data_IF_157175606420
#
_entry.id   IF_157175606420
#
_cell.length_a   1.000
_cell.length_b   1.000
_cell.length_c   1.000
_cell.angle_alpha   90.00
_cell.angle_beta   90.00
_cell.angle_gamma   90.00
#
_symmetry.space_group_name_H-M   'P 1'
#
loop_
_entity.id
_entity.type
_entity.pdbx_description
1 polymer ?
#
# COMPACT_ATOMS: atom_id res chain seq x y z
N UNK A 1 8.64 23.89 17.80
CA UNK A 1 9.19 22.82 17.06
C UNK A 1 9.19 23.25 15.83
N UNK A 2 10.13 23.36 14.81
CA UNK A 2 10.14 23.92 13.51
C UNK A 2 10.83 22.24 12.70
N UNK A 3 10.68 22.39 11.40
CA UNK A 3 11.35 21.43 10.55
C UNK A 3 12.31 22.20 9.92
N UNK A 4 13.92 21.80 10.70
CA UNK A 4 15.14 22.41 10.22
C UNK A 4 15.73 21.41 8.87
N UNK A 5 15.36 20.03 8.12
CA UNK A 5 15.61 19.36 7.45
C UNK A 5 14.76 18.66 6.87
N UNK A 6 14.64 18.13 5.38
CA UNK A 6 13.92 17.25 4.58
C UNK A 6 14.94 16.32 4.24
N UNK A 7 15.34 15.08 4.30
CA UNK A 7 16.10 14.30 3.55
C UNK A 7 15.38 13.64 2.31
N UNK A 8 16.00 13.13 1.41
CA UNK A 8 15.27 12.23 0.58
C UNK A 8 16.67 11.28 0.05
N UNK A 9 15.93 10.23 0.42
CA UNK A 9 17.41 8.62 0.25
C UNK A 9 16.48 7.82 -0.64
N UNK A 10 17.40 7.17 -1.52
CA UNK A 10 17.21 6.37 -2.64
C UNK A 10 18.03 5.18 -2.18
N UNK A 11 17.15 4.73 -1.77
CA UNK A 11 17.54 2.82 -1.87
C UNK A 11 17.20 1.96 -2.40
N UNK A 12 18.38 0.75 -2.83
CA UNK A 12 18.36 -0.34 -3.34
C UNK A 12 19.03 -1.11 -3.14
N UNK A 13 18.77 -2.77 -3.57
CA UNK A 13 19.35 -3.94 -2.99
C UNK A 13 19.72 -4.19 -4.20
N UNK A 14 20.93 -4.82 -3.54
CA UNK A 14 22.51 -5.42 -4.69
C UNK A 14 22.02 -6.15 -6.03
N UNK A 15 20.82 -7.16 -5.29
CA UNK A 15 20.70 -8.21 -6.62
C UNK A 15 19.18 -7.51 -6.95
N UNK A 16 19.15 -7.01 -8.18
CA UNK A 16 17.70 -6.99 -9.02
C UNK A 16 17.34 -7.75 -9.49
N UNK A 17 16.23 -8.65 -9.62
CA UNK A 17 15.51 -10.00 -10.05
C UNK A 17 14.78 -8.99 -10.87
N UNK A 18 14.81 -9.60 -12.31
CA UNK A 18 13.44 -9.39 -13.56
C UNK A 18 12.10 -9.80 -13.12
N UNK A 19 11.93 -10.56 -12.57
CA UNK A 19 11.05 -11.04 -11.97
C UNK A 19 10.85 -11.59 -10.56
N UNK A 20 9.72 -10.62 -9.99
CA UNK A 20 9.80 -10.58 -8.26
C UNK A 20 8.79 -10.19 -7.86
N UNK A 21 7.92 -10.52 -6.99
CA UNK A 21 6.51 -9.65 -6.52
C UNK A 21 6.99 -8.67 -5.48
N UNK A 22 8.16 -8.48 -5.11
CA UNK A 22 8.04 -7.32 -4.25
C UNK A 22 9.51 -6.15 -5.04
N UNK A 23 8.90 -4.87 -4.55
CA UNK A 23 9.60 -3.72 -5.01
C UNK A 23 11.30 -4.20 -4.28
N UNK A 24 12.30 -3.44 -5.18
CA UNK A 24 13.47 -3.61 -5.31
C UNK A 24 14.61 -2.80 -4.72
N UNK A 25 13.92 -1.44 -4.76
CA UNK A 25 14.00 -0.35 -4.15
C UNK A 25 12.88 0.66 -3.56
N UNK A 26 13.10 1.84 -3.23
CA UNK A 26 12.78 2.50 -2.29
C UNK A 26 13.15 3.69 -2.12
N UNK A 27 12.16 4.56 -1.55
CA UNK A 27 12.74 6.31 -1.24
C UNK A 27 11.92 6.32 -0.25
N UNK A 28 13.12 6.90 0.97
CA UNK A 28 13.50 7.22 2.41
C UNK A 28 13.02 8.37 2.44
N UNK A 29 12.28 8.75 3.15
CA UNK A 29 11.79 10.53 3.49
C UNK A 29 12.20 10.42 4.94
N UNK A 30 13.27 11.58 5.27
CA UNK A 30 13.34 11.53 6.94
C UNK A 30 13.07 13.39 7.07
N UNK A 31 11.96 13.68 8.35
CA UNK A 31 12.19 15.05 8.61
C UNK A 31 12.71 15.40 9.92
N UNK A 32 13.69 16.04 9.85
CA UNK A 32 14.50 16.43 10.89
C UNK A 32 14.42 17.96 12.31
N UNK A 33 13.97 18.43 13.20
CA UNK A 33 13.62 19.25 13.70
C UNK A 33 14.86 20.22 14.47
N UNK A 34 14.33 21.08 15.41
CA UNK A 34 15.10 21.93 15.94
C UNK A 34 15.16 21.52 17.23
N UNK A 35 14.01 20.26 17.77
CA UNK A 35 14.69 19.90 19.05
C UNK A 35 15.22 18.33 19.18
N UNK A 36 15.92 18.16 17.93
CA UNK A 36 16.45 16.67 17.57
C UNK A 36 15.62 15.75 17.48
N UNK A 37 14.04 15.50 17.19
CA UNK A 37 13.12 14.57 16.96
C UNK A 37 13.56 14.34 15.34
N UNK A 38 13.24 13.17 14.77
CA UNK A 38 13.78 12.65 13.72
C UNK A 38 12.23 11.64 13.22
N UNK A 39 11.24 12.20 11.73
CA UNK A 39 10.47 11.50 11.38
C UNK A 39 10.79 10.91 9.68
N UNK A 40 10.25 9.64 9.82
CA UNK A 40 10.68 8.82 8.63
C UNK A 40 9.23 8.49 7.66
N UNK A 41 9.25 8.45 6.21
CA UNK A 41 8.30 7.82 6.11
C UNK A 41 8.77 7.18 4.36
N UNK A 42 8.12 6.37 3.71
CA UNK A 42 8.56 5.66 2.33
C UNK A 42 7.37 5.99 1.11
N UNK A 43 8.12 6.08 -0.28
CA UNK A 43 7.31 6.27 -1.78
C UNK A 43 7.54 4.39 -1.90
N UNK A 44 6.21 4.46 -2.74
CA UNK A 44 6.61 3.51 -3.27
C UNK A 44 6.23 3.91 -5.02
N UNK A 45 7.01 3.89 -5.70
CA UNK A 45 7.21 4.83 -7.34
C UNK A 45 8.55 4.28 -7.61
N UNK A 46 8.86 5.23 -8.86
CA UNK A 46 9.80 5.33 -9.76
C UNK A 46 10.99 6.15 -8.44
N UNK A 47 11.85 5.85 -7.77
CA UNK A 47 12.72 6.61 -6.65
C UNK A 47 12.90 7.84 -7.11
N UNK A 48 14.02 8.07 -8.68
CA UNK A 48 14.24 9.00 -9.18
C UNK A 48 13.44 10.07 -9.23
N UNK A 49 12.30 9.85 -9.72
CA UNK A 49 11.19 10.88 -9.86
C UNK A 49 10.62 11.48 -8.30
N UNK A 50 10.40 10.52 -7.59
CA UNK A 50 9.88 10.72 -6.07
C UNK A 50 10.93 12.05 -5.80
N UNK A 51 12.40 11.68 -5.73
CA UNK A 51 13.45 12.63 -5.33
C UNK A 51 13.27 13.91 -5.93
N UNK A 52 13.36 13.88 -6.93
CA UNK A 52 13.01 14.83 -8.17
C UNK A 52 12.05 15.88 -7.58
N UNK A 53 10.20 15.51 -7.29
CA UNK A 53 9.64 16.71 -6.77
C UNK A 53 10.20 16.48 -5.27
N UNK A 54 10.82 15.71 -4.80
CA UNK A 54 10.96 16.33 -3.08
C UNK A 54 12.00 17.84 -3.11
N UNK A 55 12.76 17.49 -3.96
CA UNK A 55 14.38 17.90 -4.37
C UNK A 55 14.27 19.21 -5.38
N UNK A 56 12.94 18.97 -5.96
CA UNK A 56 13.10 20.43 -7.24
C UNK A 56 13.63 21.84 -6.66
N UNK A 57 14.20 22.68 -7.03
CA UNK A 57 14.14 24.17 -7.24
C UNK A 57 12.94 24.81 -7.14
N UNK A 58 12.47 26.22 -6.49
CA UNK A 58 11.56 26.80 -6.29
C UNK A 58 11.72 27.36 -7.93
N UNK A 59 10.45 27.41 -8.57
CA UNK A 59 10.10 27.77 -9.83
C UNK A 59 9.19 29.44 -9.38
N UNK A 60 8.22 28.83 -9.62
CA UNK A 60 7.10 29.87 -8.96
C UNK A 60 6.28 29.04 -7.76
N UNK A 61 5.14 30.18 -7.48
CA UNK A 61 4.35 29.96 -6.34
C UNK A 61 3.97 28.49 -6.15
N UNK A 62 2.98 28.21 -7.52
CA UNK A 62 2.64 26.48 -8.02
C UNK A 62 3.52 25.56 -8.27
N UNK A 63 4.86 25.76 -8.56
CA UNK A 63 6.05 24.77 -8.64
C UNK A 63 7.21 24.90 -7.98
N UNK A 64 6.91 24.48 -6.74
CA UNK A 64 7.81 24.07 -5.65
C UNK A 64 8.24 22.83 -5.32
N UNK A 65 9.44 22.23 -4.74
CA UNK A 65 9.78 21.21 -4.37
C UNK A 65 9.59 21.16 -3.03
N UNK A 66 9.15 20.23 -2.61
CA UNK A 66 8.26 19.91 -1.34
C UNK A 66 9.14 20.34 0.12
N UNK A 67 10.62 19.72 -0.26
CA UNK A 67 11.85 20.33 1.00
C UNK A 67 11.32 21.68 1.12
N UNK A 68 11.49 22.60 0.15
CA UNK A 68 11.51 23.85 0.33
C UNK A 68 10.29 24.83 0.94
N UNK A 69 8.94 23.79 0.82
CA UNK A 69 7.65 24.12 1.51
C UNK A 69 7.93 23.62 2.89
N UNK A 70 8.66 22.51 3.00
CA UNK A 70 8.05 22.03 4.16
C UNK A 70 9.32 22.96 5.75
N UNK A 71 10.39 23.19 4.68
CA UNK A 71 11.56 24.27 6.09
C UNK A 71 11.28 25.72 6.46
N UNK A 72 11.07 25.82 7.79
CA UNK A 72 11.01 26.18 9.41
C UNK A 72 9.25 26.09 9.44
N UNK A 73 8.68 25.34 8.92
CA UNK A 73 7.32 24.96 9.22
C UNK A 73 7.49 24.00 10.68
N UNK A 74 6.08 24.02 11.40
CA UNK A 74 5.70 23.11 12.68
C UNK A 74 4.66 21.59 11.67
N UNK A 75 5.85 20.55 11.79
CA UNK A 75 5.24 19.58 11.69
C UNK A 75 3.97 18.58 12.18
N UNK A 76 3.57 19.97 13.03
CA UNK A 76 2.54 18.97 13.66
C UNK A 76 0.62 19.09 13.05
N UNK A 77 1.34 20.16 12.46
CA UNK A 77 0.10 20.77 11.63
C UNK A 77 -0.09 19.84 10.10
N UNK A 78 -0.10 18.77 10.31
CA UNK A 78 0.42 17.53 9.18
C UNK A 78 -0.73 18.17 8.19
N UNK A 79 -2.18 18.13 8.31
CA UNK A 79 -3.16 18.46 7.27
C UNK A 79 -3.04 19.84 6.54
N UNK A 80 -2.66 21.15 7.39
CA UNK A 80 -2.44 22.42 6.79
C UNK A 80 -1.11 22.07 6.03
N UNK A 81 0.44 21.08 6.09
CA UNK A 81 1.12 20.74 5.16
C UNK A 81 1.11 20.38 4.00
N UNK A 82 0.12 19.09 4.39
CA UNK A 82 -0.67 18.82 3.08
C UNK A 82 -1.05 19.13 2.35
N UNK A 83 -1.82 19.94 2.59
CA UNK A 83 -2.86 21.24 1.93
C UNK A 83 -1.61 22.19 1.08
N UNK A 84 -0.90 22.78 1.68
CA UNK A 84 0.26 23.59 1.24
C UNK A 84 1.15 22.77 0.32
N UNK A 85 1.53 21.58 0.76
CA UNK A 85 1.85 20.85 -0.95
C UNK A 85 1.50 20.66 -2.30
N UNK A 86 -0.25 20.29 -2.16
CA UNK A 86 -0.70 20.39 -2.65
C UNK A 86 -0.99 21.77 -3.68
N UNK A 87 -1.14 22.56 -2.83
CA UNK A 87 -1.31 24.08 -3.69
C UNK A 87 -0.31 24.32 -4.33
N UNK A 88 0.67 23.63 -3.74
CA UNK A 88 2.04 24.51 -4.29
C UNK A 88 2.61 23.69 -5.16
N UNK A 89 2.09 22.49 -5.46
CA UNK A 89 2.86 21.47 -6.47
C UNK A 89 1.59 21.19 -8.20
N UNK A 90 0.89 22.10 -7.96
CA UNK A 90 -0.65 22.22 -8.68
C UNK A 90 -0.28 22.06 -10.23
N UNK A 91 1.22 22.18 -10.64
CA UNK A 91 1.32 21.68 -12.54
C UNK A 91 1.82 20.62 -12.36
N UNK A 92 2.25 19.96 -11.14
CA UNK A 92 2.96 18.75 -11.84
C UNK A 92 2.75 17.61 -10.38
N UNK A 93 1.93 18.09 -9.43
CA UNK A 93 1.50 17.24 -7.79
C UNK A 93 0.23 16.70 -7.90
N UNK A 94 -0.43 16.66 -8.35
CA UNK A 94 -2.01 16.90 -8.57
C UNK A 94 -2.93 15.18 -8.56
N UNK A 95 -1.68 14.20 -9.20
CA UNK A 95 -2.11 12.66 -9.21
C UNK A 95 -0.91 11.99 -9.35
N UNK A 96 -0.82 10.90 -9.04
CA UNK A 96 0.18 9.75 -9.38
C UNK A 96 1.17 10.31 -8.47
N UNK A 97 2.27 9.90 -8.89
CA UNK A 97 4.17 10.32 -8.18
C UNK A 97 3.66 11.88 -7.63
N UNK A 98 3.16 12.44 -7.96
CA UNK A 98 3.19 13.75 -6.74
C UNK A 98 2.52 13.79 -5.52
N UNK A 99 1.65 12.91 -5.86
CA UNK A 99 0.74 12.52 -4.29
C UNK A 99 1.72 11.94 -3.66
N UNK A 100 2.03 10.39 -4.35
CA UNK A 100 3.16 9.71 -3.77
C UNK A 100 4.29 10.30 -3.09
N UNK A 101 5.38 11.19 -4.05
CA UNK A 101 6.18 12.04 -3.09
C UNK A 101 5.46 12.97 -1.42
N UNK A 102 3.97 13.37 -1.79
CA UNK A 102 3.76 13.87 -0.76
C UNK A 102 3.00 13.09 0.59
N UNK A 103 2.88 11.92 0.31
CA UNK A 103 2.67 10.44 0.73
C UNK A 103 3.67 10.29 2.13
N UNK A 104 5.19 10.03 1.49
CA UNK A 104 6.36 10.17 1.79
C UNK A 104 6.46 10.85 2.84
N UNK A 105 6.35 12.14 2.57
CA UNK A 105 6.28 13.28 3.22
C UNK A 105 5.16 13.37 4.68
N UNK A 106 4.24 12.78 4.16
CA UNK A 106 2.73 13.15 5.27
C UNK A 106 3.22 11.72 6.18
N UNK A 107 3.79 10.92 5.58
CA UNK A 107 3.91 9.26 6.37
C UNK A 107 5.26 9.92 7.67
N UNK A 108 5.80 10.73 7.23
CA UNK A 108 7.02 11.02 8.05
C UNK A 108 6.38 12.18 9.12
N UNK A 109 5.67 12.85 8.67
CA UNK A 109 5.05 14.07 9.55
C UNK A 109 4.57 13.53 10.84
N UNK A 110 3.45 12.36 10.34
CA UNK A 110 2.73 11.63 11.88
C UNK A 110 3.52 10.51 12.15
N UNK A 111 4.54 10.13 11.82
CA UNK A 111 6.06 9.39 12.52
C UNK A 111 6.33 10.40 13.78
N UNK A 112 6.76 11.44 13.43
CA UNK A 112 7.43 12.53 14.25
C UNK A 112 5.95 12.96 14.89
N UNK A 113 5.46 13.41 14.97
CA UNK A 113 4.24 13.33 15.80
C UNK A 113 3.49 12.51 16.72
N UNK A 114 3.53 11.11 16.26
CA UNK A 114 3.58 10.01 17.45
C UNK A 114 4.98 10.34 18.35
N UNK A 115 5.96 10.35 17.84
CA UNK A 115 7.06 10.47 18.51
C UNK A 115 6.91 11.60 19.24
N UNK A 116 6.72 12.73 19.05
CA UNK A 116 6.76 14.30 19.70
C UNK A 116 5.54 13.92 20.92
N UNK A 117 4.14 13.34 20.84
CA UNK A 117 3.33 13.09 21.72
C UNK A 117 3.30 11.64 22.06
N UNK A 118 4.47 10.75 22.37
CA UNK A 118 4.85 9.59 22.83
C UNK A 118 3.90 8.49 22.35
N UNK A 119 3.18 8.79 21.43
CA UNK A 119 2.30 8.15 21.17
C UNK A 119 1.69 6.85 19.58
N UNK A 120 1.74 5.79 19.48
CA UNK A 120 1.42 5.11 18.46
C UNK A 120 0.42 6.11 17.33
N UNK A 121 0.32 5.73 16.19
CA UNK A 121 -0.37 6.53 15.49
C UNK A 121 -1.50 5.93 14.96
N UNK A 122 -1.61 4.86 15.50
CA UNK A 122 -3.21 4.58 15.45
C UNK A 122 -3.77 5.46 16.69
N UNK A 123 -3.20 5.64 18.30
CA UNK A 123 -3.78 6.83 18.67
C UNK A 123 -4.50 8.14 18.60
N UNK A 124 -3.32 8.49 17.59
CA UNK A 124 -3.66 9.77 16.94
C UNK A 124 -5.04 9.78 15.67
N UNK A 125 -4.67 8.71 15.03
CA UNK A 125 -6.10 8.64 14.55
C UNK A 125 -7.38 8.53 14.88
N UNK A 126 -7.58 8.10 15.93
CA UNK A 126 -8.84 8.08 17.02
C UNK A 126 -8.85 6.30 18.10
N UNK A 127 -7.78 5.80 17.90
CA UNK A 127 -7.82 4.75 18.45
C UNK A 127 -8.08 3.58 17.51
N UNK A 128 -7.31 2.16 18.03
CA UNK A 128 -7.37 1.12 16.99
C UNK A 128 -8.70 0.38 17.69
N UNK A 129 -9.44 -0.11 17.08
CA UNK A 129 -10.33 -1.29 17.09
C UNK A 129 -9.87 -2.44 17.04
N UNK A 130 -8.62 -2.84 16.24
CA UNK A 130 -8.43 -4.59 16.20
C UNK A 130 -6.65 -4.56 16.64
N UNK A 131 -6.25 -5.12 17.74
CA UNK A 131 -4.96 -5.36 18.39
C UNK A 131 -3.86 -5.92 17.51
N UNK A 132 -4.31 -7.09 16.88
CA UNK A 132 -4.17 -7.92 15.40
C UNK A 132 -4.92 -7.78 14.11
N UNK A 133 -4.66 -7.75 13.51
CA UNK A 133 -5.08 -8.35 11.75
C UNK A 133 -5.03 -9.36 11.22
N UNK A 134 -5.93 -10.58 10.30
CA UNK A 134 -5.96 -11.34 9.73
C UNK A 134 -5.36 -11.10 8.49
N UNK A 135 -3.92 -11.48 8.37
CA UNK A 135 -3.24 -11.43 7.35
C UNK A 135 -3.30 -12.35 6.34
N UNK A 136 -3.57 -12.08 4.85
CA UNK A 136 -3.18 -12.90 3.72
C UNK A 136 -2.05 -12.79 3.12
N UNK A 137 -1.52 -14.29 2.64
CA UNK A 137 -0.12 -14.42 2.23
C UNK A 137 -0.21 -13.59 0.61
N UNK A 138 0.00 -12.42 -0.12
CA UNK A 138 0.11 -12.19 -1.36
C UNK A 138 1.63 -12.62 -1.77
N UNK A 139 1.42 -13.04 -3.34
CA UNK A 139 2.38 -13.97 -4.22
C UNK A 139 1.53 -13.89 -5.31
N UNK A 140 3.15 -14.11 -6.41
CA UNK A 140 2.58 -14.48 -7.99
C UNK A 140 1.73 -15.62 -8.18
N UNK A 141 0.99 -15.88 -9.22
CA UNK A 141 0.50 -17.37 -9.21
C UNK A 141 1.77 -18.16 -10.05
N UNK A 142 1.95 -19.22 -9.86
CA UNK A 142 3.21 -20.49 -10.67
C UNK A 142 2.58 -20.31 -11.74
N UNK A 143 3.83 -20.78 -13.15
CA UNK A 143 3.31 -21.14 -14.21
C UNK A 143 2.30 -21.63 -14.60
N UNK A 144 1.38 -22.79 -14.03
CA UNK A 144 0.05 -23.47 -14.14
C UNK A 144 -0.08 -23.98 -12.51
N UNK A 145 -1.44 -24.31 -13.16
CA UNK A 145 -2.31 -24.86 -11.93
C UNK A 145 -1.55 -25.72 -11.16
N UNK A 146 -0.83 -26.80 -11.45
CA UNK A 146 0.00 -27.56 -10.31
C UNK A 146 1.09 -26.64 -9.86
N UNK A 147 2.35 -25.54 -10.26
CA UNK A 147 2.71 -24.88 -9.63
C UNK A 147 2.13 -23.97 -8.58
N UNK A 148 0.51 -23.36 -8.71
CA UNK A 148 0.45 -22.36 -8.00
C UNK A 148 -0.29 -23.17 -6.89
N UNK A 149 -1.27 -24.78 -7.09
CA UNK A 149 -1.31 -25.07 -5.95
C UNK A 149 -0.20 -25.88 -4.94
N UNK A 150 0.92 -26.17 -5.54
CA UNK A 150 2.17 -26.52 -4.47
C UNK A 150 2.57 -25.26 -3.42
N UNK A 151 2.41 -23.85 -4.13
CA UNK A 151 2.64 -22.41 -3.50
C UNK A 151 1.46 -22.17 -2.16
N UNK A 152 0.02 -23.15 -2.84
CA UNK A 152 -0.76 -22.67 -1.61
C UNK A 152 -0.41 -23.41 -0.73
N UNK A 153 -0.40 -24.78 -1.30
CA UNK A 153 -0.09 -25.77 0.16
C UNK A 153 0.92 -25.49 1.54
N UNK A 154 2.20 -24.00 0.71
CA UNK A 154 3.41 -24.08 1.32
C UNK A 154 2.69 -23.01 2.55
N UNK A 155 2.32 -21.49 1.89
CA UNK A 155 1.56 -20.78 2.62
C UNK A 155 0.39 -21.05 3.74
N UNK A 156 -0.58 -22.01 3.61
CA UNK A 156 -1.19 -22.80 4.31
C UNK A 156 -0.50 -23.22 5.53
N UNK A 157 0.61 -24.54 5.00
CA UNK A 157 1.62 -24.92 5.95
C UNK A 157 2.25 -23.77 6.85
N UNK A 158 2.59 -23.24 6.43
CA UNK A 158 2.85 -21.78 7.43
C UNK A 158 2.11 -21.14 7.86
N UNK A 159 0.68 -21.21 8.02
CA UNK A 159 -0.20 -20.98 8.90
C UNK A 159 -0.91 -19.77 8.69
N UNK A 160 -1.01 -19.25 7.00
CA UNK A 160 -2.23 -18.24 6.45
C UNK A 160 -3.55 -19.05 6.51
N UNK A 161 -4.37 -18.51 6.90
CA UNK A 161 -5.67 -18.81 6.21
C UNK A 161 -6.05 -18.17 5.49
N UNK A 162 -5.81 -17.10 4.52
CA UNK A 162 -6.08 -16.33 3.81
C UNK A 162 -4.91 -16.50 2.19
N UNK A 163 -4.80 -16.24 0.66
CA UNK A 163 -4.06 -15.95 0.35
C UNK A 163 -4.22 -15.66 -1.04
N UNK A 164 -3.70 -14.73 -1.27
CA UNK A 164 -3.62 -13.65 -2.84
C UNK A 164 -3.11 -14.45 -3.79
N UNK A 165 -3.33 -14.74 -4.92
CA UNK A 165 -2.38 -14.90 -6.33
C UNK A 165 -2.96 -14.21 -7.66
N UNK A 166 -1.61 -13.43 -7.82
CA UNK A 166 -2.28 -12.36 -8.75
C UNK A 166 -0.99 -12.71 -10.13
N UNK A 167 -1.50 -11.79 -11.19
CA UNK A 167 -0.55 -11.56 -12.17
C UNK A 167 -0.39 -12.52 -13.19
N UNK A 168 0.34 -12.21 -14.23
CA UNK A 168 0.99 -12.83 -14.87
C UNK A 168 1.05 -14.63 -14.12
N UNK A 169 0.56 -16.01 -14.99
CA UNK A 169 0.28 -15.87 -16.64
C UNK A 169 -1.24 -15.79 -16.78
N UNK A 170 -1.88 -15.47 -15.62
CA UNK A 170 -3.23 -14.73 -15.56
C UNK A 170 -3.63 -14.18 -16.79
N UNK A 171 -4.75 -14.61 -17.51
CA UNK A 171 -5.39 -13.38 -19.09
C UNK A 171 -4.47 -13.98 -20.22
N UNK A 172 -3.66 -14.71 -20.11
CA UNK A 172 -3.01 -15.26 -21.72
C UNK A 172 -4.09 -16.24 -22.57
N UNK A 173 -5.17 -16.99 -21.64
CA UNK A 173 -6.63 -17.42 -22.00
C UNK A 173 -7.14 -18.01 -21.14
N UNK A 174 -8.77 -18.09 -21.64
CA UNK A 174 -9.66 -18.64 -20.07
C UNK A 174 -9.16 -20.17 -19.49
N UNK A 175 -8.62 -20.97 -20.48
CA UNK A 175 -8.22 -21.94 -19.81
C UNK A 175 -7.39 -22.18 -18.95
N UNK A 176 -6.17 -21.43 -18.98
CA UNK A 176 -5.19 -20.86 -18.41
C UNK A 176 -5.71 -20.28 -17.04
N UNK A 177 -6.48 -19.23 -17.04
CA UNK A 177 -7.42 -18.59 -15.92
C UNK A 177 -7.80 -19.32 -15.08
N UNK A 178 -8.42 -20.81 -15.44
CA UNK A 178 -9.32 -21.82 -14.63
C UNK A 178 -8.19 -22.67 -14.18
N UNK A 179 -7.31 -22.69 -14.62
CA UNK A 179 -6.26 -23.87 -14.26
C UNK A 179 -5.48 -23.41 -13.25
N UNK A 180 -5.12 -22.34 -13.04
CA UNK A 180 -4.75 -21.30 -11.91
C UNK A 180 -5.31 -21.48 -10.71
N UNK A 181 -6.85 -20.98 -11.04
CA UNK A 181 -7.56 -20.83 -10.10
C UNK A 181 -8.27 -22.12 -9.41
N UNK A 182 -8.13 -23.06 -10.30
CA UNK A 182 -8.39 -24.65 -9.25
C UNK A 182 -7.38 -25.14 -9.00
N UNK A 183 -6.10 -24.68 -9.66
CA UNK A 183 -4.88 -24.93 -8.88
C UNK A 183 -4.83 -24.13 -7.58
N UNK A 184 -5.03 -23.13 -7.26
CA UNK A 184 -5.16 -22.09 -6.48
C UNK A 184 -5.89 -22.94 -4.98
N UNK A 185 -7.45 -23.36 -5.69
CA UNK A 185 -8.19 -23.39 -4.49
C UNK A 185 -7.73 -25.21 -3.86
N UNK A 186 -7.47 -25.83 -4.67
CA UNK A 186 -6.70 -27.09 -4.48
C UNK A 186 -5.50 -27.57 -3.53
N UNK A 187 -4.71 -26.11 -3.97
CA UNK A 187 -3.55 -26.10 -2.75
C UNK A 187 -4.11 -25.74 -1.04
N UNK A 188 -4.97 -24.54 -1.65
CA UNK A 188 -5.78 -23.74 -0.54
C UNK A 188 -6.54 -24.89 1.12
N UNK A 189 -7.32 -25.76 0.29
CA UNK A 189 -8.33 -26.65 0.45
C UNK A 189 -9.68 -25.76 0.62
N UNK A 190 -10.61 -26.43 1.09
CA UNK A 190 -11.96 -25.43 1.16
C UNK A 190 -12.17 -24.24 1.86
N UNK A 191 -11.49 -24.26 3.44
CA UNK A 191 -11.64 -23.47 4.66
C UNK A 191 -10.97 -22.12 4.32
N UNK A 192 -10.21 -22.40 3.74
CA UNK A 192 -9.28 -21.36 3.34
C UNK A 192 -9.34 -19.90 2.44
N UNK A 193 -9.39 -18.47 2.44
CA UNK A 193 -9.67 -17.47 1.96
C UNK A 193 -9.01 -17.56 0.25
N UNK A 194 -9.90 -17.69 -0.70
CA UNK A 194 -8.55 -17.56 -1.39
C UNK A 194 -9.19 -15.89 -2.56
N UNK A 195 -8.41 -15.27 -2.92
CA UNK A 195 -8.26 -14.13 -3.56
C UNK A 195 -7.40 -14.24 -5.04
N UNK A 196 -7.84 -13.60 -5.73
CA UNK A 196 -7.44 -13.40 -6.82
C UNK A 196 -7.13 -11.85 -7.03
N UNK A 197 -6.27 -11.68 -7.92
CA UNK A 197 -5.59 -10.71 -8.91
C UNK A 197 -5.43 -10.57 -10.22
N UNK A 198 -6.28 -9.80 -10.41
CA UNK A 198 -5.96 -10.02 -12.11
C UNK A 198 -4.83 -8.53 -13.27
N UNK A 199 -4.46 -7.84 -12.17
CA UNK A 199 -3.61 -7.12 -12.88
C UNK A 199 -3.89 -6.31 -13.83
N UNK A 200 -5.01 -5.88 -13.84
CA UNK A 200 -5.31 -4.58 -14.89
C UNK A 200 -5.73 -5.37 -16.40
N UNK A 201 -5.81 -6.79 -16.63
CA UNK A 201 -5.79 -7.20 -17.80
C UNK A 201 -6.88 -7.38 -19.06
N UNK A 202 -8.10 -7.42 -18.14
CA UNK A 202 -9.83 -7.62 -18.87
C UNK A 202 -10.27 -6.24 -18.96
N UNK A 203 -11.14 -6.33 -20.17
CA UNK A 203 -12.34 -5.66 -20.09
C UNK A 203 -13.33 -5.95 -19.94
N UNK A 204 -14.53 -4.86 -19.28
CA UNK A 204 -15.50 -5.33 -18.38
C UNK A 204 -16.40 -6.74 -18.65
N UNK A 205 -16.36 -7.07 -19.97
CA UNK A 205 -17.50 -8.51 -20.43
C UNK A 205 -16.09 -9.40 -20.12
N UNK A 206 -15.39 -9.79 -20.13
CA UNK A 206 -14.20 -10.91 -20.26
C UNK A 206 -14.10 -10.91 -18.75
N UNK A 207 -13.96 -9.54 -17.63
CA UNK A 207 -13.80 -9.82 -16.47
C UNK A 207 -15.31 -10.19 -15.99
N UNK A 208 -16.11 -10.32 -16.38
CA UNK A 208 -17.56 -10.90 -15.79
C UNK A 208 -17.40 -12.13 -16.16
N UNK A 209 -16.75 -12.62 -17.60
CA UNK A 209 -17.33 -13.91 -17.93
C UNK A 209 -16.29 -15.11 -16.76
N UNK A 210 -15.05 -14.27 -16.42
CA UNK A 210 -14.02 -15.10 -15.84
C UNK A 210 -14.66 -14.75 -14.25
N UNK A 211 -15.44 -14.05 -13.99
CA UNK A 211 -15.89 -13.98 -12.44
C UNK A 211 -17.25 -14.89 -12.53
N UNK A 212 -17.81 -15.30 -13.24
CA UNK A 212 -19.18 -16.61 -13.63
C UNK A 212 -18.51 -17.51 -13.56
N UNK A 213 -17.20 -17.65 -13.72
CA UNK A 213 -16.68 -18.87 -13.49
C UNK A 213 -15.86 -19.52 -12.24
N UNK A 214 -15.48 -18.01 -11.68
CA UNK A 214 -14.43 -17.80 -10.48
C UNK A 214 -15.51 -18.58 -9.13
N UNK A 215 -16.78 -18.13 -9.70
CA UNK A 215 -17.60 -18.03 -8.51
C UNK A 215 -17.67 -19.48 -8.10
N UNK A 216 -17.61 -20.74 -8.37
CA UNK A 216 -17.44 -21.84 -8.14
C UNK A 216 -16.04 -22.58 -7.48
N UNK A 217 -15.19 -21.25 -7.23
CA UNK A 217 -13.93 -21.72 -6.50
C UNK A 217 -14.15 -21.06 -5.18
N UNK A 218 -14.98 -20.30 -5.06
CA UNK A 218 -15.52 -19.56 -3.56
C UNK A 218 -14.42 -18.57 -3.34
N UNK A 219 -14.02 -17.80 -4.71
CA UNK A 219 -12.96 -16.92 -4.47
C UNK A 219 -13.31 -15.46 -3.13
N UNK A 220 -12.52 -15.03 -2.44
CA UNK A 220 -13.21 -14.02 -1.56
C UNK A 220 -13.60 -12.46 -2.42
N UNK A 221 -12.25 -12.08 -3.40
CA UNK A 221 -12.61 -11.15 -4.45
C UNK A 221 -12.04 -11.06 -5.73
N UNK A 222 -12.38 -10.71 -6.65
CA UNK A 222 -11.62 -10.44 -8.05
C UNK A 222 -11.05 -9.12 -7.90
N UNK A 223 -9.39 -8.62 -7.85
CA UNK A 223 -9.06 -7.78 -7.55
C UNK A 223 -8.49 -7.30 -9.11
N UNK A 224 -8.45 -5.73 -9.47
CA UNK A 224 -8.10 -5.07 -10.31
C UNK A 224 -8.25 -5.96 -11.90
N UNK A 225 -9.71 -6.49 -12.08
CA UNK A 225 -10.12 -6.87 -13.40
C UNK A 225 -9.93 -6.11 -14.80
N UNK A 226 -9.69 -5.10 -14.16
CA UNK A 226 -10.09 -3.87 -15.33
C UNK A 226 -8.75 -2.81 -15.30
N UNK A 227 -8.59 -1.99 -16.43
CA UNK A 227 -7.72 -0.75 -15.89
C UNK A 227 -8.23 0.09 -14.78
N UNK A 228 -7.33 0.73 -14.06
CA UNK A 228 -7.11 1.47 -12.76
C UNK A 228 -8.20 2.46 -13.42
N UNK A 229 -8.28 3.13 -14.46
CA UNK A 229 -8.93 4.37 -14.80
C UNK A 229 -10.37 4.12 -15.51
N UNK A 230 -10.88 2.73 -15.45
CA UNK A 230 -12.27 2.55 -16.23
C UNK A 230 -13.31 2.41 -15.01
N UNK A 231 -13.63 3.70 -14.33
CA UNK A 231 -14.36 3.72 -13.18
C UNK A 231 -16.02 2.90 -13.71
N UNK A 232 -16.30 3.68 -14.98
CA UNK A 232 -17.43 3.25 -15.55
C UNK A 232 -18.06 1.56 -15.77
N UNK A 233 -16.68 0.93 -16.21
CA UNK A 233 -16.27 -0.67 -16.37
C UNK A 233 -16.28 -1.35 -14.67
N UNK A 234 -15.96 -0.87 -13.56
CA UNK A 234 -15.59 -1.19 -12.70
C UNK A 234 -17.30 -1.27 -12.03
N UNK A 235 -17.81 0.18 -11.90
CA UNK A 235 -19.20 0.06 -11.51
C UNK A 235 -20.28 -0.84 -12.40
N UNK A 236 -20.32 -0.96 -13.95
CA UNK A 236 -21.20 -1.64 -14.53
C UNK A 236 -20.63 -3.27 -14.25
N UNK A 237 -19.53 -3.81 -13.64
CA UNK A 237 -18.52 -5.25 -13.28
C UNK A 237 -19.41 -5.54 -12.00
N UNK A 238 -18.96 -4.42 -10.94
CA UNK A 238 -19.61 -4.93 -9.75
C UNK A 238 -21.44 -4.79 -9.58
N UNK A 239 -21.70 -4.13 -10.47
CA UNK A 239 -23.52 -4.65 -10.46
C UNK A 239 -23.77 -5.63 -10.92
N UNK A 240 -22.91 -6.81 -11.33
CA UNK A 240 -23.36 -7.52 -11.97
C UNK A 240 -22.64 -9.07 -11.82
N UNK A 241 -21.33 -9.05 -10.80
CA UNK A 241 -20.18 -9.92 -10.81
C UNK A 241 -21.05 -10.65 -9.23
N UNK A 242 -20.69 -12.05 -9.62
CA UNK A 242 -21.12 -13.09 -8.46
C UNK A 242 -20.37 -13.06 -7.79
N UNK A 243 -19.13 -12.25 -7.69
CA UNK A 243 -18.35 -12.31 -6.76
C UNK A 243 -17.57 -10.68 -6.50
N UNK A 244 -17.15 -10.91 -5.21
CA UNK A 244 -16.82 -9.03 -4.63
C UNK A 244 -15.51 -8.64 -5.43
N UNK A 245 -15.61 -7.46 -6.10
CA UNK A 245 -14.45 -6.60 -6.65
C UNK A 245 -13.62 -5.36 -5.91
N UNK A 246 -12.48 -5.73 -6.24
CA UNK A 246 -11.47 -5.27 -5.43
C UNK A 246 -10.71 -4.41 -6.61
N UNK A 247 -9.63 -3.05 -5.86
CA UNK A 247 -9.21 -2.43 -6.50
C UNK A 247 -8.91 -1.21 -5.57
N UNK A 248 -7.85 -0.20 -5.97
CA UNK A 248 -7.84 0.95 -5.48
C UNK A 248 -6.32 1.06 -4.81
N UNK A 249 -5.14 -0.12 -5.50
CA UNK A 249 -3.59 -0.12 -4.81
C UNK A 249 -3.12 1.13 -5.92
N UNK A 250 -3.41 1.20 -7.53
CA UNK A 250 -3.01 2.27 -8.35
C UNK A 250 -3.02 3.82 -8.09
N UNK A 251 -4.38 3.86 -6.84
CA UNK A 251 -4.99 5.56 -6.56
C UNK A 251 -4.55 5.71 -5.71
N UNK A 252 -4.06 7.40 -5.95
CA UNK A 252 -3.64 8.40 -5.18
C UNK A 252 -4.24 9.55 -4.63
N UNK A 253 -4.61 9.81 -3.52
CA UNK A 253 -5.27 10.66 -3.03
C UNK A 253 -6.65 10.88 -3.07
N UNK A 254 -7.36 11.45 -2.27
CA UNK A 254 -8.47 11.36 -2.59
C UNK A 254 -9.22 11.76 -3.48
N UNK A 255 -9.10 12.54 -4.45
CA UNK A 255 -9.67 13.19 -5.55
C UNK A 255 -9.66 11.94 -6.61
N UNK A 256 -8.92 10.97 -6.53
CA UNK A 256 -8.91 9.73 -7.96
C UNK A 256 -9.46 8.68 -6.63
N UNK A 257 -9.80 8.16 -5.71
CA UNK A 257 -10.57 7.73 -5.14
C UNK A 257 -11.77 8.08 -5.00
N UNK A 258 -12.03 9.32 -5.32
CA UNK A 258 -13.76 9.94 -5.18
C UNK A 258 -14.72 9.27 -5.87
N UNK A 259 -14.08 9.45 -7.36
CA UNK A 259 -15.24 8.75 -8.57
C UNK A 259 -15.33 7.44 -8.00
N UNK A 260 -14.80 6.32 -7.53
CA UNK A 260 -14.93 5.49 -6.90
C UNK A 260 -15.64 5.15 -6.41
N UNK A 261 -15.53 5.49 -5.12
CA UNK A 261 -16.30 6.25 -3.88
C UNK A 261 -18.01 6.47 -4.02
N UNK A 262 -18.20 7.38 -4.52
CA UNK A 262 -19.42 8.60 -4.78
C UNK A 262 -20.06 7.75 -5.97
N UNK A 263 -19.64 6.70 -6.62
CA UNK A 263 -20.52 5.67 -7.55
C UNK A 263 -20.27 4.25 -7.21
N UNK A 264 -19.78 3.80 -5.79
CA UNK A 264 -19.81 2.92 -5.33
C UNK A 264 -19.65 1.66 -6.21
N UNK A 265 -17.86 2.16 -6.93
CA UNK A 265 -17.42 1.03 -7.72
C UNK A 265 -17.05 -0.21 -7.19
N UNK A 266 -16.79 -0.25 -6.02
CA UNK A 266 -15.69 -1.76 -5.47
C UNK A 266 -16.67 -2.24 -4.23
N UNK A 267 -16.07 -3.51 -3.82
CA UNK A 267 -16.91 -3.80 -2.54
C UNK A 267 -15.87 -4.12 -2.18
N UNK A 268 -14.30 -3.66 -2.53
CA UNK A 268 -13.00 -3.74 -1.43
C UNK A 268 -12.41 -2.47 -1.62
N UNK A 269 -11.99 -1.31 -0.87
CA UNK A 269 -11.31 -0.80 -1.76
C UNK A 269 -9.40 -1.05 -0.87
N UNK A 270 -8.64 -0.91 -1.59
CA UNK A 270 -7.41 -1.15 -1.52
C UNK A 270 -6.21 0.11 -0.97
N UNK A 271 -6.40 0.40 0.39
CA UNK A 271 -5.23 1.80 0.32
C UNK A 271 -4.05 1.39 0.38
N UNK A 272 -2.97 1.79 -0.23
CA UNK A 272 -1.61 1.73 0.27
C UNK A 272 -1.42 3.18 0.39
N UNK A 273 -0.78 3.15 2.03
CA UNK A 273 -0.30 4.38 2.68
C UNK A 273 1.52 5.30 1.76
N UNK A 274 1.58 3.98 1.24
CA UNK A 274 3.11 4.48 0.30
C UNK A 274 2.64 5.62 -0.48
N UNK A 275 1.59 5.17 -1.10
CA UNK A 275 1.02 6.10 -2.27
C UNK A 275 -0.01 7.58 -1.92
N UNK A 276 -0.76 7.33 -0.60
CA UNK A 276 -1.63 7.80 -0.15
C UNK A 276 -1.11 8.51 1.46
N UNK A 277 -0.05 8.13 2.23
CA UNK A 277 -0.44 8.80 3.42
C UNK A 277 -0.89 8.71 4.01
N UNK A 278 -1.02 8.97 5.53
CA UNK A 278 -1.86 9.02 6.55
C UNK A 278 -3.25 10.20 6.74
N UNK A 279 -2.86 11.40 5.92
CA UNK A 279 -3.71 12.50 6.16
C UNK A 279 -4.79 12.07 4.98
N UNK A 280 -4.46 11.62 3.85
CA UNK A 280 -5.31 11.10 2.49
C UNK A 280 -6.63 9.71 3.05
N UNK A 281 -5.32 8.77 3.64
CA UNK A 281 -6.01 7.22 4.14
C UNK A 281 -6.77 8.21 4.82
N UNK A 282 -7.25 8.30 6.14
CA UNK A 282 -8.34 8.96 6.92
C UNK A 282 -9.32 9.27 6.34
N UNK A 283 -9.33 10.24 5.30
CA UNK A 283 -10.35 10.83 4.91
C UNK A 283 -10.98 9.92 3.98
N UNK A 284 -9.98 8.55 3.02
CA UNK A 284 -10.74 7.31 2.63
C UNK A 284 -11.58 7.03 3.30
N UNK A 285 -10.95 6.19 4.52
CA UNK A 285 -11.28 5.34 5.31
C UNK A 285 -12.69 6.34 5.85
N UNK A 286 -13.25 7.00 6.04
CA UNK A 286 -14.49 7.63 6.48
C UNK A 286 -15.47 7.69 5.72
N UNK A 287 -15.06 8.07 4.16
CA UNK A 287 -15.89 8.23 3.10
C UNK A 287 -16.07 6.04 2.29
N UNK A 288 -15.27 5.51 2.40
CA UNK A 288 -15.63 4.05 2.24
C UNK A 288 -16.44 3.64 3.22
N UNK A 289 -16.24 4.14 4.67
CA UNK A 289 -17.15 3.14 5.57
C UNK A 289 -18.25 3.78 5.58
N UNK A 290 -18.84 4.94 5.22
CA UNK A 290 -20.28 5.84 4.81
C UNK A 290 -20.87 5.25 4.46
N UNK A 291 -20.12 4.47 2.71
CA UNK A 291 -21.17 3.78 2.10
C UNK A 291 -20.92 2.29 2.40
N UNK A 292 -20.49 1.67 3.48
CA UNK A 292 -20.73 0.70 3.83
C UNK A 292 -20.05 -0.53 3.04
N UNK A 293 -18.72 -0.23 2.71
CA UNK A 293 -17.70 -0.97 1.67
C UNK A 293 -16.74 -1.52 2.70
N UNK A 294 -15.76 -2.39 2.32
CA UNK A 294 -15.04 -2.65 2.55
C UNK A 294 -13.50 -1.73 2.87
N UNK A 295 -12.32 -1.73 3.69
CA UNK A 295 -10.99 -1.52 3.21
C UNK A 295 -10.19 -2.86 3.57
N UNK A 296 -9.60 -2.61 2.71
CA UNK A 296 -7.76 -3.18 3.14
C UNK A 296 -6.49 -2.40 2.59
N UNK A 297 -5.76 -2.98 2.79
CA UNK A 297 -4.19 -2.05 2.44
C UNK A 297 -3.86 -2.54 1.23
N UNK A 298 -3.15 -2.15 0.66
CA UNK A 298 -1.80 -3.00 -0.66
C UNK A 298 -0.60 -2.47 0.29
N UNK A 299 0.47 -3.50 -0.10
CA UNK A 299 1.68 -3.22 0.76
C UNK A 299 2.45 -4.33 0.95
N UNK A 300 3.51 -3.84 -0.79
CA UNK A 300 4.58 -4.23 -1.34
C UNK A 300 6.03 -3.56 -1.44
N UNK A 301 6.27 -3.31 -0.44
CA UNK A 301 7.73 -2.63 -0.17
C UNK A 301 8.04 -3.03 1.13
N UNK A 302 8.37 -2.44 2.23
CA UNK A 302 8.92 -2.26 3.75
C UNK A 302 8.71 -2.22 4.82
N UNK A 303 8.83 -3.14 5.82
CA UNK A 303 8.12 -2.74 7.23
C UNK A 303 7.60 -1.86 7.56
N UNK A 304 7.99 -0.38 7.02
CA UNK A 304 7.81 0.72 7.45
C UNK A 304 6.36 1.25 6.61
N UNK A 305 6.57 0.47 5.77
CA UNK A 305 4.63 0.62 4.91
C UNK A 305 3.76 -0.22 5.43
N UNK A 306 4.66 -1.11 6.02
CA UNK A 306 3.50 -2.28 6.45
C UNK A 306 2.79 -1.73 8.18
N UNK A 307 3.71 -0.68 8.98
CA UNK A 307 3.56 -0.43 10.36
C UNK A 307 2.59 0.77 9.57
N UNK A 308 2.48 1.15 9.05
CA UNK A 308 1.76 2.52 8.48
C UNK A 308 0.45 2.03 8.05
N UNK A 309 0.55 1.19 7.02
CA UNK A 309 -0.82 0.35 7.21
C UNK A 309 -1.78 -0.86 8.00
N UNK A 310 -0.86 -1.01 9.06
CA UNK A 310 -1.19 -1.93 10.42
C UNK A 310 -1.64 -0.41 11.59
N UNK A 311 -1.20 0.44 11.28
CA UNK A 311 -1.64 1.78 12.27
C UNK A 311 -2.97 2.26 11.56
N UNK A 312 -3.29 2.45 10.29
CA UNK A 312 -4.20 3.41 9.69
C UNK A 312 -5.59 1.93 9.68
N UNK A 313 -5.44 0.74 8.94
CA UNK A 313 -6.33 -0.20 8.65
C UNK A 313 -6.93 -0.77 10.14
N UNK A 314 -6.28 -0.54 11.35
CA UNK A 314 -6.06 -0.94 12.93
C UNK A 314 -7.39 -0.02 13.33
N UNK A 315 -7.39 0.95 12.66
CA UNK A 315 -8.46 2.15 13.10
C UNK A 315 -9.99 2.17 12.37
N UNK A 316 -9.79 1.10 11.33
CA UNK A 316 -11.29 0.64 10.89
C UNK A 316 -12.04 0.19 11.45
N UNK A 317 -13.36 0.35 10.93
CA UNK A 317 -14.68 -0.85 11.76
C UNK A 317 -14.50 -2.11 11.53
N UNK A 318 -14.33 -2.36 10.42
CA UNK A 318 -14.11 -3.81 9.87
C UNK A 318 -12.54 -3.81 8.97
N UNK A 319 -11.26 -4.05 9.83
CA UNK A 319 -9.92 -4.04 9.18
C UNK A 319 -10.56 -6.08 8.60
N UNK A 320 -10.81 -6.06 7.52
CA UNK A 320 -10.82 -7.35 6.19
C UNK A 320 -10.06 -8.04 6.89
N UNK A 321 -9.04 -7.69 5.96
CA UNK A 321 -7.64 -8.75 5.80
C UNK A 321 -6.52 -7.51 5.76
N UNK A 322 -5.29 -7.99 6.25
CA UNK A 322 -3.76 -7.09 5.91
C UNK A 322 -3.39 -7.71 4.77
N UNK A 323 -2.57 -6.88 3.72
CA UNK A 323 -1.96 -7.77 2.36
C UNK A 323 -0.49 -7.96 3.10
N UNK A 324 -0.11 -9.38 3.67
CA UNK A 324 1.33 -9.51 3.66
C UNK A 324 2.36 -10.03 2.19
N UNK A 325 2.98 -8.86 1.69
CA UNK A 325 3.42 -9.58 0.79
C UNK A 325 4.36 -10.44 1.64
N UNK A 326 4.80 -11.69 0.75
CA UNK A 326 5.51 -12.99 1.06
C UNK A 326 6.53 -13.40 0.77
N UNK A 327 6.91 -12.56 -0.80
CA UNK A 327 7.95 -12.31 -1.18
C UNK A 327 9.25 -12.52 -0.65
N UNK A 328 10.43 -12.80 -0.85
CA UNK A 328 12.06 -12.88 0.37
C UNK A 328 12.32 -11.74 -0.36
N UNK A 329 12.06 -10.80 -0.09
CA UNK A 329 13.56 -9.54 -0.33
C UNK A 329 14.15 -9.05 1.10
N UNK A 330 15.66 -8.31 0.94
CA UNK A 330 16.28 -7.82 2.24
C UNK A 330 15.78 -6.58 2.51
N UNK A 331 14.83 -5.66 1.60
CA UNK A 331 14.23 -4.66 2.03
C UNK A 331 12.94 -4.84 2.54
N UNK A 332 12.69 -5.97 2.80
CA UNK A 332 11.55 -6.49 3.80
C UNK A 332 12.13 -6.72 5.61
N UNK A 333 13.36 -7.24 5.30
CA UNK A 333 13.32 -8.35 6.38
C UNK A 333 14.23 -7.46 7.28
N UNK A 334 15.24 -6.76 6.42
CA UNK A 334 16.32 -5.56 6.84
C UNK A 334 16.09 -4.22 7.62
N UNK A 335 15.61 -3.79 6.38
CA UNK A 335 15.14 -2.07 6.60
C UNK A 335 14.98 -1.84 8.37
N UNK A 336 14.03 -2.12 9.06
CA UNK A 336 14.01 -2.30 10.36
C UNK A 336 14.30 -2.91 11.44
N UNK A 337 14.82 -2.37 12.51
CA UNK A 337 14.97 -3.94 13.36
C UNK A 337 14.16 -4.31 13.85
N UNK A 338 12.50 -4.18 13.76
CA UNK A 338 11.23 -4.83 14.55
C UNK A 338 11.35 -5.11 13.47
N UNK A 339 10.60 -6.70 13.39
CA UNK A 339 9.99 -7.27 12.76
C UNK A 339 7.95 -7.04 12.31
N UNK A 340 7.97 -6.66 10.96
CA UNK A 340 6.58 -6.68 10.96
C UNK A 340 6.20 -7.44 10.22
N UNK A 341 5.82 -8.79 10.68
CA UNK A 341 5.20 -10.11 9.97
C UNK A 341 3.95 -10.75 10.76
N UNK A 342 3.80 -11.54 9.16
CA UNK A 342 2.41 -12.41 10.12
C UNK A 342 3.30 -13.74 10.74
N UNK A 343 2.11 -14.22 12.31
CA UNK A 343 2.17 -14.98 13.31
C UNK A 343 0.99 -16.16 13.07
N UNK A 344 0.65 -17.09 12.68
CA UNK A 344 0.10 -18.23 12.43
C UNK A 344 -1.32 -17.20 11.99
N UNK A 345 -1.03 -16.35 10.63
CA UNK A 345 -1.60 -16.26 9.68
C UNK A 345 -2.40 -14.60 9.98
N UNK A 346 -1.67 -14.17 11.13
CA UNK A 346 -2.15 -12.60 11.77
C UNK A 346 -1.04 -11.75 12.07
N UNK A 347 -1.07 -10.75 12.38
CA UNK A 347 0.04 -9.42 11.92
C UNK A 347 -0.40 -8.56 13.09
N UNK A 348 0.57 -8.39 14.76
CA UNK A 348 0.13 -7.60 15.61
C UNK A 348 0.36 -5.61 14.96
N UNK A 349 -0.68 -5.42 15.64
CA UNK A 349 -0.40 -3.54 15.46
C UNK A 349 0.69 -3.49 16.40
N UNK A 350 1.70 -2.42 15.94
CA UNK A 350 2.96 -1.66 16.68
C UNK A 350 2.44 -0.89 17.62
N UNK A 351 2.80 -0.86 18.95
CA UNK A 351 2.47 0.02 20.05
C UNK A 351 3.22 0.80 20.48
N UNK A 352 4.44 1.19 19.57
CA UNK A 352 5.80 2.07 19.57
C UNK A 352 5.44 3.56 19.18
N UNK A 353 5.78 4.60 19.67
CA UNK A 353 5.68 6.12 19.18
C UNK A 353 5.67 6.12 17.99
N UNK A 354 4.90 7.20 17.08
CA UNK A 354 4.97 7.29 15.42
C UNK A 354 4.86 5.73 15.05
N UNK A 355 5.11 5.39 14.14
CA UNK A 355 5.53 3.85 12.90
C UNK A 355 5.59 2.96 13.99
N UNK A 356 6.94 2.87 15.33
CA UNK A 356 6.36 1.68 16.18
C UNK A 356 7.40 1.23 15.62
N UNK A 357 8.31 1.43 14.45
CA UNK A 357 9.22 0.75 13.64
C UNK A 357 10.53 1.88 13.60
N UNK A 358 11.85 0.98 14.15
CA UNK A 358 13.37 1.72 13.89
C UNK A 358 14.17 1.46 12.52
N UNK A 359 14.20 2.31 11.85
CA UNK A 359 15.14 2.34 10.69
C UNK A 359 16.86 1.59 11.29
N UNK A 360 17.12 0.67 10.47
CA UNK A 360 18.37 -0.19 10.12
C UNK A 360 19.66 0.53 9.19
N UNK A 361 19.83 1.78 9.99
CA UNK A 361 20.94 2.83 9.70
C UNK A 361 22.21 2.09 8.83
N UNK A 362 22.31 0.69 8.91
CA UNK A 362 23.44 0.09 8.04
C UNK A 362 23.21 -0.74 7.28
N UNK A 363 21.74 -1.23 6.95
CA UNK A 363 21.11 -1.88 5.81
C UNK A 363 21.08 -0.24 4.30
N UNK A 364 20.44 0.71 5.62
CA UNK A 364 20.28 1.78 4.50
C UNK A 364 21.36 2.18 3.99
N UNK A 365 22.52 2.39 4.96
CA UNK A 365 24.18 2.58 3.91
C UNK A 365 24.80 1.50 3.86
N UNK A 366 24.39 0.72 2.95
CA UNK A 366 25.10 -0.41 2.56
C UNK A 366 24.28 -0.33 1.48
N UNK A 367 23.17 0.18 1.12
CA UNK A 367 22.02 -0.25 0.29
C UNK A 367 22.01 1.46 -0.64
N UNK A 368 22.17 2.51 -0.14
CA UNK A 368 21.99 3.99 -0.37
C UNK A 368 22.65 3.76 -1.89
N UNK A 369 22.19 4.70 -2.38
CA UNK A 369 22.15 5.56 -4.28
C UNK A 369 22.24 6.88 -4.34
N UNK A 370 21.46 7.42 -3.33
CA UNK A 370 21.92 8.71 -3.75
C UNK A 370 21.10 9.54 -2.35
N UNK A 371 20.96 10.62 -1.89
CA UNK A 371 20.59 11.21 -1.02
C UNK A 371 20.55 12.70 -1.45
N UNK A 372 19.50 13.46 -1.12
CA UNK A 372 18.93 15.00 -0.94
C UNK A 372 20.18 15.07 -0.10
N UNK A 373 20.82 16.69 -0.39
CA UNK A 373 22.28 17.84 -0.15
C UNK A 373 21.21 19.05 0.36
#
# INVERSE_FOLDING_TARGET
MKITEVVCQIIRVKSVEAKTASSQDSVIVRIRTDNGLEGVGEADSSPEVVKAIIDAPFSHNIACGLRLLLLGENPLESERLWQKMYRRTMYFGRTGVGITAMAAVDMALWDLKGKFFQQPIHCLLGGKQHSSIKAYASILFGRDGKETHDIGQRWIAAGYQAVKFGWEPMGESEAVDLDLVRGARRGLGDDATLLIDAGCIWDARTALQRAEKFKDFNIGWLEEPLREDDVEGYVWLRGRSPVPIASGEGECGRESFRPFIDRQALDVYQVDLSRNGFTEAAYIRNRVEEIGARLCNHCYTSPLTAAASLHWLSTCRDAFLFEDCVDDSPLRHELTHEKVQAVNGRIAVPDGPGLGVTINEDFVKANLISESR
#
